data_IF_748829544304
#
_entry.id   IF_748829544304
#
_cell.length_a   1.000
_cell.length_b   1.000
_cell.length_c   1.000
_cell.angle_alpha   90.00
_cell.angle_beta   90.00
_cell.angle_gamma   90.00
#
_symmetry.space_group_name_H-M   'P 1'
#
loop_
_entity.id
_entity.type
_entity.pdbx_description
1 polymer ?
#
# COMPACT_ATOMS: atom_id res chain seq x y z
N UNK A 1 15.48 19.39 9.78
CA UNK A 1 16.42 18.61 9.16
C UNK A 1 15.93 17.14 8.80
N UNK A 2 14.77 16.76 9.25
CA UNK A 2 14.89 15.01 8.96
C UNK A 2 13.88 15.05 7.73
N UNK A 3 13.40 15.45 6.91
CA UNK A 3 12.53 15.93 6.18
C UNK A 3 13.10 16.00 4.60
N UNK A 4 14.25 16.62 4.69
CA UNK A 4 15.20 16.89 3.64
C UNK A 4 16.30 15.66 3.69
N UNK A 5 16.74 15.19 4.26
CA UNK A 5 17.08 13.66 4.29
C UNK A 5 16.49 12.85 3.81
N UNK A 6 15.06 12.33 4.26
CA UNK A 6 14.39 11.51 3.84
C UNK A 6 14.60 12.00 2.38
N UNK A 7 14.01 13.01 1.93
CA UNK A 7 13.73 13.42 0.28
C UNK A 7 15.11 12.99 -0.36
N UNK A 8 16.14 13.59 0.19
CA UNK A 8 17.52 13.04 -0.76
C UNK A 8 17.37 11.60 -0.73
N UNK A 9 17.12 10.77 0.39
CA UNK A 9 17.15 9.23 0.45
C UNK A 9 16.17 8.55 -0.49
N UNK A 10 14.77 9.28 -0.71
CA UNK A 10 13.96 8.46 -1.42
C UNK A 10 14.77 8.85 -3.00
N UNK A 11 14.86 9.82 -3.72
CA UNK A 11 15.72 10.36 -4.90
C UNK A 11 16.98 9.31 -4.51
N UNK A 12 18.21 9.20 -4.10
CA UNK A 12 19.07 8.09 -3.88
C UNK A 12 18.48 6.44 -4.88
N UNK A 13 17.68 5.86 -3.91
CA UNK A 13 17.33 4.80 -3.82
C UNK A 13 16.07 4.75 -5.26
N UNK A 14 15.55 5.69 -5.94
CA UNK A 14 14.65 5.79 -6.77
C UNK A 14 16.48 5.73 -8.12
N UNK A 15 17.15 6.43 -7.87
CA UNK A 15 18.14 6.86 -9.07
C UNK A 15 18.82 5.47 -8.78
N UNK A 16 19.19 4.65 -8.37
CA UNK A 16 20.47 3.49 -7.87
C UNK A 16 19.43 2.67 -7.90
N UNK A 17 18.06 2.41 -7.85
CA UNK A 17 16.96 1.18 -7.71
C UNK A 17 17.54 0.58 -6.66
N UNK A 18 18.31 0.89 -5.54
CA UNK A 18 18.75 -0.13 -4.17
C UNK A 18 18.09 0.18 -2.87
N UNK A 19 17.25 -0.72 -2.56
CA UNK A 19 16.39 -0.84 -1.68
C UNK A 19 17.76 -0.53 -0.14
N UNK A 20 17.32 0.10 0.78
CA UNK A 20 18.37 -0.35 2.28
C UNK A 20 17.60 -1.56 2.09
N UNK A 21 18.70 -2.21 3.14
CA UNK A 21 18.75 -3.87 3.76
C UNK A 21 17.05 -3.75 4.62
N UNK A 22 17.31 -2.37 5.78
CA UNK A 22 16.74 -2.40 6.86
C UNK A 22 14.82 -1.98 6.28
N UNK A 23 15.16 -1.68 5.16
CA UNK A 23 13.47 -1.52 4.28
C UNK A 23 12.92 -2.31 3.97
N UNK A 24 14.12 -3.72 3.75
CA UNK A 24 13.40 -4.97 3.00
C UNK A 24 12.88 -5.81 4.12
N UNK A 25 13.21 -5.68 5.31
CA UNK A 25 12.99 -6.15 6.68
C UNK A 25 11.05 -5.82 7.12
N UNK A 26 10.57 -6.96 7.39
CA UNK A 26 9.15 -7.00 7.34
C UNK A 26 8.68 -7.96 8.49
N UNK A 27 7.46 -6.98 9.58
CA UNK A 27 7.43 -8.22 10.54
C UNK A 27 6.24 -8.76 10.32
N UNK A 28 6.16 -9.92 10.11
CA UNK A 28 4.78 -10.69 10.15
C UNK A 28 3.86 -10.92 11.10
N UNK A 29 2.74 -10.05 11.00
CA UNK A 29 1.20 -10.73 11.91
C UNK A 29 0.20 -10.97 11.30
N UNK A 30 -0.82 -12.22 12.24
CA UNK A 30 -1.41 -12.55 11.54
C UNK A 30 -2.99 -12.18 12.79
N UNK A 31 -4.10 -11.86 11.68
CA UNK A 31 -4.84 -10.90 11.98
C UNK A 31 -5.96 -12.00 11.39
N UNK A 32 -6.58 -12.45 13.04
CA UNK A 32 -8.35 -12.96 12.96
C UNK A 32 -9.15 -12.41 11.98
N UNK A 33 -9.79 -13.05 10.96
CA UNK A 33 -10.65 -12.70 9.95
C UNK A 33 -12.17 -12.91 10.31
N UNK A 34 -12.52 -14.20 10.10
CA UNK A 34 -13.76 -14.97 10.93
C UNK A 34 -14.07 -16.61 10.98
N UNK A 35 -14.90 -16.99 11.35
CA UNK A 35 -15.52 -18.62 11.65
C UNK A 35 -14.67 -19.26 12.87
N UNK A 36 -13.98 -19.87 12.71
CA UNK A 36 -13.25 -20.90 14.08
C UNK A 36 -12.17 -20.45 14.51
N UNK A 37 -11.95 -19.70 15.75
CA UNK A 37 -10.21 -19.51 15.53
C UNK A 37 -8.88 -20.49 15.43
N UNK A 38 -9.48 -21.96 15.98
CA UNK A 38 -8.65 -22.80 15.99
C UNK A 38 -8.13 -23.27 14.51
N UNK A 39 -8.61 -22.52 13.15
CA UNK A 39 -8.27 -23.43 11.88
C UNK A 39 -7.55 -21.68 11.23
N UNK A 40 -6.31 -22.67 10.75
CA UNK A 40 -5.50 -21.58 10.32
C UNK A 40 -5.42 -20.81 9.12
N UNK A 41 -6.71 -21.32 8.26
CA UNK A 41 -6.64 -20.32 7.23
C UNK A 41 -7.68 -19.33 7.31
N UNK A 42 -8.33 -19.20 8.75
CA UNK A 42 -9.17 -18.07 9.04
C UNK A 42 -8.51 -17.17 9.39
N UNK A 43 -7.48 -16.93 9.39
CA UNK A 43 -5.64 -15.69 9.77
C UNK A 43 -5.53 -15.48 8.43
N UNK A 44 -5.34 -13.95 8.63
CA UNK A 44 -4.80 -13.53 7.62
C UNK A 44 -3.28 -13.08 7.91
N UNK A 45 -2.40 -13.07 7.37
CA UNK A 45 -0.78 -12.20 7.26
C UNK A 45 -0.85 -11.32 6.98
N UNK A 46 -0.65 -10.04 7.60
CA UNK A 46 -0.38 -8.86 7.13
C UNK A 46 1.48 -8.82 7.87
N UNK A 47 2.15 -8.01 6.53
CA UNK A 47 3.66 -7.67 6.83
C UNK A 47 3.30 -5.99 7.27
N UNK A 48 4.21 -5.99 8.12
CA UNK A 48 4.55 -4.83 9.02
C UNK A 48 5.61 -4.15 7.77
N UNK A 49 5.81 -2.78 7.49
CA UNK A 49 6.98 -2.44 6.90
C UNK A 49 7.10 -0.90 7.65
N UNK A 50 8.69 -0.62 7.24
CA UNK A 50 8.81 0.45 7.98
C UNK A 50 7.93 1.51 7.06
N UNK A 51 8.10 2.60 7.86
CA UNK A 51 7.04 4.04 8.01
C UNK A 51 8.00 4.54 6.49
N UNK A 52 8.99 4.76 6.25
CA UNK A 52 10.12 5.35 5.73
C UNK A 52 9.67 4.49 4.14
N UNK A 53 9.88 3.23 4.26
CA UNK A 53 9.40 2.09 3.04
C UNK A 53 7.74 2.51 2.86
N UNK A 54 7.25 2.79 3.38
CA UNK A 54 5.76 3.51 2.99
C UNK A 54 5.85 4.63 2.16
N UNK A 55 6.49 5.94 2.78
CA UNK A 55 6.57 7.24 2.40
C UNK A 55 6.82 6.74 0.53
N UNK A 56 7.86 5.78 0.25
CA UNK A 56 8.61 6.04 -0.99
C UNK A 56 7.42 5.06 -2.24
N UNK A 57 6.68 3.78 -1.23
CA UNK A 57 5.90 3.64 -1.92
C UNK A 57 4.60 3.88 -2.46
N UNK A 58 4.25 4.79 -1.62
CA UNK A 58 3.12 6.58 -2.31
C UNK A 58 3.44 6.94 -2.97
N UNK A 59 4.90 7.29 -2.86
CA UNK A 59 5.40 8.31 -4.02
C UNK A 59 5.58 7.25 -5.70
N UNK A 60 5.80 6.23 -5.25
CA UNK A 60 5.63 5.28 -6.42
C UNK A 60 4.59 5.38 -7.05
N UNK A 61 3.59 4.72 -6.45
CA UNK A 61 2.35 4.73 -6.54
C UNK A 61 1.61 5.78 -7.13
N UNK A 62 1.83 7.28 -6.72
CA UNK A 62 1.12 8.21 -7.61
C UNK A 62 1.48 8.67 -8.60
N UNK A 63 3.40 8.50 -8.94
CA UNK A 63 3.92 8.58 -9.99
C UNK A 63 3.27 7.36 -11.25
N UNK A 64 2.85 5.90 -10.45
CA UNK A 64 2.29 5.29 -11.68
C UNK A 64 1.01 5.40 -11.72
N UNK A 65 0.15 5.85 -10.72
CA UNK A 65 -1.06 6.16 -11.01
C UNK A 65 -2.11 6.25 -12.22
N UNK A 66 -1.69 7.48 -12.35
CA UNK A 66 -2.76 7.29 -14.29
C UNK A 66 -1.90 6.22 -15.46
N UNK A 67 -1.06 5.54 -15.46
CA UNK A 67 -0.97 4.15 -15.92
C UNK A 67 -1.96 3.29 -15.42
N UNK A 68 -1.98 3.00 -13.99
CA UNK A 68 -2.78 1.98 -13.22
C UNK A 68 -3.97 2.21 -13.75
N UNK A 69 -4.39 3.44 -13.86
CA UNK A 69 -5.99 3.74 -13.86
C UNK A 69 -6.52 3.20 -15.66
N UNK A 70 -5.39 3.67 -16.44
CA UNK A 70 -5.97 2.97 -17.68
C UNK A 70 -5.97 1.81 -17.94
N UNK A 71 -5.15 0.60 -17.41
CA UNK A 71 -5.26 -0.38 -17.52
C UNK A 71 -5.90 -1.52 -16.54
N UNK A 72 -6.34 -0.34 -15.99
CA UNK A 72 -7.73 -1.18 -14.63
C UNK A 72 -8.68 -1.32 -15.39
N UNK A 73 -9.33 -2.61 -15.51
CA UNK A 73 -10.25 -3.02 -15.92
C UNK A 73 -11.79 -2.67 -15.15
N UNK A 74 -12.65 -2.39 -16.14
CA UNK A 74 -13.77 -1.57 -15.60
C UNK A 74 -14.67 -2.69 -14.73
N UNK A 75 -14.30 -3.75 -14.60
CA UNK A 75 -14.79 -4.76 -13.82
C UNK A 75 -14.28 -4.47 -12.12
N UNK A 76 -13.18 -4.02 -11.52
CA UNK A 76 -12.35 -3.95 -10.61
C UNK A 76 -12.30 -2.54 -9.55
N UNK A 77 -13.28 -3.05 -9.44
CA UNK A 77 -13.82 -1.38 -8.39
C UNK A 77 -13.99 -1.43 -7.10
N UNK A 78 -12.44 -2.74 -6.46
CA UNK A 78 -12.14 -2.08 -5.37
C UNK A 78 -10.75 -1.51 -5.48
N UNK A 79 -10.70 -0.72 -6.11
CA UNK A 79 -8.91 0.07 -6.62
C UNK A 79 -9.12 1.35 -7.32
N UNK A 80 -10.31 1.31 -7.96
CA UNK A 80 -10.59 2.56 -8.75
C UNK A 80 -10.39 3.45 -8.33
N UNK A 81 -10.03 4.76 -8.56
CA UNK A 81 -10.65 6.04 -7.76
C UNK A 81 -11.88 6.45 -7.87
N UNK A 82 -12.32 6.61 -9.13
CA UNK A 82 -13.80 6.55 -10.07
C UNK A 82 -15.12 5.76 -8.58
N UNK A 83 -14.26 4.39 -8.64
CA UNK A 83 -15.57 4.06 -7.76
C UNK A 83 -15.35 3.65 -6.28
N UNK A 84 -14.34 4.40 -6.03
CA UNK A 84 -14.24 4.28 -4.46
C UNK A 84 -14.86 5.27 -3.88
N UNK A 85 -15.20 6.43 -4.59
CA UNK A 85 -16.03 7.44 -4.64
C UNK A 85 -17.40 8.04 -4.57
N UNK A 86 -18.06 7.08 -5.49
CA UNK A 86 -19.40 6.22 -5.20
C UNK A 86 -19.59 5.53 -4.44
N UNK A 87 -18.75 4.56 -3.89
CA UNK A 87 -19.03 3.47 -2.44
C UNK A 87 -19.09 4.27 -1.71
N UNK A 88 -18.22 5.42 -1.34
CA UNK A 88 -18.06 6.34 -0.23
C UNK A 88 -19.47 6.73 -0.18
N UNK A 89 -20.42 7.42 -1.57
CA UNK A 89 -21.22 8.36 -1.76
C UNK A 89 -22.27 7.30 -0.99
N UNK A 90 -22.14 6.31 -1.26
CA UNK A 90 -23.60 5.21 -1.10
C UNK A 90 -24.01 5.10 0.05
N UNK A 91 -22.43 4.85 0.57
CA UNK A 91 -22.41 4.33 1.98
C UNK A 91 -22.54 5.63 3.43
N UNK A 92 -22.67 6.84 2.73
CA UNK A 92 -23.02 8.22 3.60
C UNK A 92 -24.80 8.44 3.26
N UNK A 93 -25.58 8.06 2.32
CA UNK A 93 -26.75 8.04 1.89
C UNK A 93 -27.46 7.26 2.54
N UNK A 94 -27.33 6.37 4.33
CA UNK A 94 -27.79 5.31 4.96
C UNK A 94 -28.03 5.96 6.20
#
# INVERSE_FOLDING_TARGET
MGIKALHHLCCQIWKQQEWPEDWKLQEFVMLYKYGNSKECGNYRTIALISHASKILLIIILNRMKCKIEEELSDCQAGYSEIEAQQICSLSYRS
#
